data_IF_742988067694
#
_entry.id   IF_742988067694
#
_cell.length_a   1.000
_cell.length_b   1.000
_cell.length_c   1.000
_cell.angle_alpha   90.00
_cell.angle_beta   90.00
_cell.angle_gamma   90.00
#
_symmetry.space_group_name_H-M   'P 1'
#
loop_
_entity.id
_entity.type
_entity.pdbx_description
1 polymer ?
#
# COMPACT_ATOMS: atom_id res chain seq x y z
N UNK A 1 -19.51 25.85 -13.32
CA UNK A 1 -19.36 24.66 -12.04
C UNK A 1 -19.62 25.17 -10.88
N UNK A 2 -20.27 24.54 -10.37
CA UNK A 2 -20.53 25.04 -8.76
C UNK A 2 -19.12 24.86 -7.70
N UNK A 3 -19.07 25.24 -7.04
CA UNK A 3 -17.49 25.15 -6.58
C UNK A 3 -17.29 24.28 -5.77
N UNK A 4 -15.85 23.48 -5.68
CA UNK A 4 -16.00 22.13 -4.67
C UNK A 4 -16.07 21.94 -3.50
N UNK A 5 -16.89 22.23 -2.44
CA UNK A 5 -16.74 22.35 -1.17
C UNK A 5 -15.84 21.48 -0.43
N UNK A 6 -15.88 20.04 -0.71
CA UNK A 6 -14.43 19.52 -0.31
C UNK A 6 -13.42 18.61 -0.99
N UNK A 7 -11.99 18.84 -0.36
CA UNK A 7 -10.75 18.75 -1.24
C UNK A 7 -10.06 17.50 -0.99
N UNK A 8 -10.73 16.96 0.31
CA UNK A 8 -9.97 15.56 0.68
C UNK A 8 -10.30 14.67 1.56
N UNK A 9 -9.94 13.71 1.81
CA UNK A 9 -10.70 12.73 2.39
C UNK A 9 -11.24 13.43 4.14
N UNK A 10 -10.16 13.70 4.77
CA UNK A 10 -10.77 14.10 5.97
C UNK A 10 -11.39 15.57 6.02
N UNK A 11 -11.68 15.86 4.80
CA UNK A 11 -12.87 17.07 4.82
C UNK A 11 -14.14 16.05 4.25
N UNK A 12 -14.23 15.17 3.50
CA UNK A 12 -15.63 14.01 3.68
C UNK A 12 -16.16 14.02 4.83
N UNK A 13 -15.18 13.26 5.18
CA UNK A 13 -15.47 12.56 7.11
C UNK A 13 -15.99 13.58 7.66
N UNK A 14 -15.30 14.47 7.83
CA UNK A 14 -16.24 15.87 9.00
C UNK A 14 -17.32 15.87 8.28
N UNK A 15 -17.73 15.97 7.09
CA UNK A 15 -18.99 16.34 6.77
C UNK A 15 -20.07 15.11 6.83
N UNK A 16 -19.62 13.97 6.61
CA UNK A 16 -20.27 12.76 6.97
C UNK A 16 -20.47 12.91 8.82
N UNK A 17 -19.35 12.91 9.92
CA UNK A 17 -19.62 13.41 10.99
C UNK A 17 -20.62 14.64 11.57
N UNK A 18 -21.09 15.59 10.68
CA UNK A 18 -21.95 16.60 11.14
C UNK A 18 -23.30 15.88 10.93
N UNK A 19 -22.83 14.76 9.70
CA UNK A 19 -24.80 14.73 9.11
C UNK A 19 -24.99 13.76 9.85
N UNK A 20 -24.23 12.95 10.73
CA UNK A 20 -24.84 12.18 11.88
C UNK A 20 -24.87 12.67 13.41
N UNK A 21 -24.38 13.17 13.47
CA UNK A 21 -24.00 14.23 14.67
C UNK A 21 -25.76 15.29 14.92
N UNK A 22 -26.03 15.56 13.51
CA UNK A 22 -27.55 15.99 13.48
C UNK A 22 -28.28 15.33 13.10
N UNK A 23 -28.64 14.64 12.47
CA UNK A 23 -29.29 13.62 12.18
C UNK A 23 -29.22 12.07 12.27
N UNK A 24 -29.28 12.02 13.63
CA UNK A 24 -28.50 10.05 14.62
C UNK A 24 -29.47 9.34 14.37
N UNK A 25 -30.82 9.69 14.65
CA UNK A 25 -31.46 8.59 14.01
C UNK A 25 -31.91 8.19 12.64
N UNK A 26 -32.09 9.13 11.61
CA UNK A 26 -31.96 8.60 10.09
C UNK A 26 -30.65 8.21 9.84
N UNK A 27 -29.10 8.60 10.69
CA UNK A 27 -28.09 8.22 10.09
C UNK A 27 -27.83 6.77 10.51
N UNK A 28 -27.88 6.32 11.63
CA UNK A 28 -28.40 4.83 11.90
C UNK A 28 -29.24 4.20 11.36
N UNK A 29 -30.07 4.35 10.97
CA UNK A 29 -31.17 3.51 10.49
C UNK A 29 -30.92 3.46 9.01
N UNK A 30 -30.39 4.35 8.28
CA UNK A 30 -29.96 4.30 6.65
C UNK A 30 -28.82 3.57 6.50
N UNK A 31 -27.43 3.62 7.54
CA UNK A 31 -26.25 2.95 8.09
C UNK A 31 -26.16 1.66 7.74
N UNK A 32 -27.50 1.17 9.17
CA UNK A 32 -28.08 0.09 8.99
C UNK A 32 -28.33 -0.98 8.22
N UNK A 33 -29.75 -0.53 7.52
CA UNK A 33 -30.19 -0.96 6.53
C UNK A 33 -29.11 -0.99 5.33
N UNK A 34 -28.09 -0.76 4.97
CA UNK A 34 -27.13 -0.15 4.00
C UNK A 34 -26.37 -1.61 4.39
N UNK A 35 -25.88 -1.64 5.30
CA UNK A 35 -24.75 -2.93 5.79
C UNK A 35 -25.60 -4.11 6.34
N UNK A 36 -26.83 -4.32 6.20
CA UNK A 36 -27.54 -5.43 6.51
C UNK A 36 -27.48 -5.84 7.97
N UNK A 37 -27.67 -4.52 8.90
CA UNK A 37 -27.26 -5.27 10.31
C UNK A 37 -28.29 -3.70 11.35
N UNK A 38 -29.16 -3.91 11.77
CA UNK A 38 -29.78 -3.12 12.95
C UNK A 38 -28.86 -2.71 13.93
N UNK A 39 -28.63 -1.00 13.29
CA UNK A 39 -28.08 -0.17 14.55
C UNK A 39 -28.86 0.47 15.58
N UNK A 40 -29.84 0.74 15.11
CA UNK A 40 -30.64 1.57 15.94
C UNK A 40 -30.11 3.43 15.79
N UNK A 41 -30.97 4.19 17.01
CA UNK A 41 -30.26 5.43 16.45
C UNK A 41 -28.89 5.72 17.27
N UNK A 42 -27.78 6.57 16.54
CA UNK A 42 -26.25 6.99 16.94
C UNK A 42 -26.63 7.57 17.63
N UNK A 43 -25.81 7.59 18.90
CA UNK A 43 -25.46 8.37 20.14
C UNK A 43 -24.67 9.31 20.01
N UNK A 44 -25.26 10.66 19.36
CA UNK A 44 -24.40 11.92 18.63
C UNK A 44 -23.17 12.04 19.48
N UNK A 45 -23.20 12.17 21.14
CA UNK A 45 -22.28 12.17 22.00
C UNK A 45 -20.75 11.47 22.26
N UNK A 46 -21.53 10.53 21.48
CA UNK A 46 -20.18 9.32 21.20
C UNK A 46 -19.46 9.30 19.92
N UNK A 47 -19.65 10.19 18.90
CA UNK A 47 -19.38 10.57 17.85
C UNK A 47 -17.82 11.24 17.71
N UNK A 48 -16.53 10.27 17.20
CA UNK A 48 -15.93 10.63 16.58
C UNK A 48 -14.98 10.45 15.93
N UNK A 49 -14.38 11.60 15.47
CA UNK A 49 -13.40 11.78 14.58
C UNK A 49 -11.77 11.32 14.49
N UNK A 50 -11.12 10.64 13.60
CA UNK A 50 -9.51 10.65 13.36
C UNK A 50 -8.98 9.94 15.16
N UNK A 51 -10.08 8.87 15.79
CA UNK A 51 -9.22 8.61 17.30
C UNK A 51 -8.13 7.88 17.21
N UNK A 52 -7.10 8.47 16.79
CA UNK A 52 -5.29 7.96 16.84
C UNK A 52 -5.28 6.43 15.42
N UNK A 53 -6.22 5.63 14.91
CA UNK A 53 -6.50 4.25 14.53
C UNK A 53 -7.29 4.01 13.38
N UNK A 54 -8.86 4.89 13.68
CA UNK A 54 -10.08 4.83 12.42
C UNK A 54 -10.58 6.47 12.48
N UNK A 55 -11.04 6.13 10.66
CA UNK A 55 -11.84 7.74 10.29
C UNK A 55 -12.85 8.36 11.02
N UNK A 56 -14.03 7.20 11.31
CA UNK A 56 -14.92 7.90 12.11
C UNK A 56 -15.15 6.31 13.10
N UNK A 57 -15.36 6.81 13.86
CA UNK A 57 -15.74 5.99 15.45
C UNK A 57 -17.23 5.99 16.21
N UNK A 58 -18.20 5.75 16.48
CA UNK A 58 -19.29 6.10 17.22
C UNK A 58 -19.96 4.84 18.00
N UNK A 59 -21.01 4.91 18.81
CA UNK A 59 -21.85 3.96 19.46
C UNK A 59 -23.29 4.33 19.32
N UNK A 60 -23.61 3.23 18.80
CA UNK A 60 -25.28 3.40 19.01
C UNK A 60 -25.92 3.76 20.62
N UNK A 61 -27.19 4.19 20.83
CA UNK A 61 -28.07 3.90 22.29
C UNK A 61 -28.01 2.42 22.52
N UNK A 62 -28.25 1.64 21.56
CA UNK A 62 -28.38 0.56 22.26
C UNK A 62 -27.17 -0.37 22.71
N UNK A 63 -26.14 0.63 22.37
CA UNK A 63 -24.76 0.15 22.95
C UNK A 63 -23.90 -0.24 22.05
N UNK A 64 -24.37 -0.54 20.77
CA UNK A 64 -23.63 -1.54 19.65
C UNK A 64 -22.40 -0.60 19.21
N UNK A 65 -21.12 -0.67 18.98
CA UNK A 65 -19.94 0.32 18.46
C UNK A 65 -20.12 0.34 17.07
N UNK A 66 -19.60 1.00 16.23
CA UNK A 66 -19.22 0.73 14.87
C UNK A 66 -18.54 1.96 14.64
N UNK A 67 -17.01 1.57 13.95
CA UNK A 67 -16.33 2.03 13.10
C UNK A 67 -16.01 1.88 11.61
N UNK A 68 -16.01 3.11 11.12
CA UNK A 68 -15.95 3.11 9.61
C UNK A 68 -14.59 4.14 9.39
N UNK A 69 -13.74 2.83 8.47
CA UNK A 69 -13.00 3.43 7.68
C UNK A 69 -13.02 3.98 5.79
N UNK A 70 -13.07 5.37 6.11
CA UNK A 70 -14.02 5.89 5.14
C UNK A 70 -12.61 6.34 3.92
N UNK A 71 -12.61 5.67 2.60
CA UNK A 71 -11.75 6.03 1.52
C UNK A 71 -12.14 7.09 0.63
N UNK A 72 -11.32 7.90 -0.27
CA UNK A 72 -11.58 8.49 -1.53
C UNK A 72 -11.53 7.77 -2.73
N UNK A 73 -10.80 7.08 -2.77
CA UNK A 73 -9.80 6.64 -3.38
C UNK A 73 -9.75 5.03 -3.42
N UNK A 74 -10.58 4.32 -3.44
CA UNK A 74 -10.91 3.45 -3.10
C UNK A 74 -9.77 2.34 -2.02
N UNK A 75 -8.93 2.96 -1.71
CA UNK A 75 -7.52 2.03 -1.30
C UNK A 75 -7.79 1.65 0.31
N UNK A 76 -8.45 0.28 0.34
CA UNK A 76 -8.84 -0.14 1.85
C UNK A 76 -7.70 -1.50 1.87
N UNK A 77 -6.86 -1.40 3.04
CA UNK A 77 -6.09 -2.28 3.43
C UNK A 77 -6.48 -3.40 4.69
N UNK A 78 -6.13 -4.27 4.34
CA UNK A 78 -6.68 -5.29 5.90
C UNK A 78 -5.47 -4.96 7.45
N UNK A 79 -4.69 -4.55 6.76
CA UNK A 79 -3.99 -4.25 7.84
C UNK A 79 -4.32 -3.71 9.07
N UNK A 80 -5.01 -2.65 8.55
CA UNK A 80 -5.52 -0.95 8.96
C UNK A 80 -7.20 -1.17 9.76
N UNK A 81 -7.78 -2.63 9.13
CA UNK A 81 -8.98 -3.64 9.64
C UNK A 81 -8.74 -4.25 10.49
N UNK A 82 -7.55 -4.95 10.78
CA UNK A 82 -7.09 -5.51 11.74
C UNK A 82 -6.60 -4.87 12.82
N UNK A 83 -5.99 -3.77 12.50
CA UNK A 83 -5.82 -3.08 14.39
C UNK A 83 -6.69 -2.28 14.34
N UNK A 84 -7.93 -2.18 14.13
CA UNK A 84 -9.52 -1.74 14.97
C UNK A 84 -10.23 -2.83 15.27
N UNK A 85 -9.87 -3.99 14.56
CA UNK A 85 -10.47 -5.56 15.10
C UNK A 85 -9.49 -5.76 16.52
N UNK A 86 -8.64 -5.53 16.57
CA UNK A 86 -7.72 -5.72 17.66
C UNK A 86 -8.26 -4.80 19.02
N UNK A 87 -8.24 -3.42 18.51
CA UNK A 87 -8.69 -2.40 19.70
C UNK A 87 -9.79 -2.26 19.85
N UNK A 88 -11.08 -2.84 18.72
CA UNK A 88 -12.66 -2.68 18.99
C UNK A 88 -13.08 -4.05 18.86
N UNK A 89 -13.25 -4.81 18.94
CA UNK A 89 -12.93 -6.82 19.14
C UNK A 89 -14.30 -6.68 18.97
N UNK A 90 -15.55 -6.28 19.50
CA UNK A 90 -17.06 -6.16 19.00
C UNK A 90 -17.67 -4.78 18.76
N UNK A 91 -17.31 -4.29 17.95
CA UNK A 91 -17.23 -3.45 16.95
C UNK A 91 -17.98 -3.56 15.38
N UNK A 92 -18.98 -3.03 15.09
CA UNK A 92 -19.10 -3.61 14.01
C UNK A 92 -18.15 -2.27 12.55
N UNK A 93 -17.70 -3.43 11.79
CA UNK A 93 -16.00 -3.35 10.70
C UNK A 93 -17.61 -2.37 9.68
N UNK A 94 -16.91 -1.34 9.50
CA UNK A 94 -17.55 -0.88 7.85
C UNK A 94 -16.63 0.01 7.53
N UNK A 95 -16.74 -0.44 6.34
CA UNK A 95 -15.48 -0.08 4.92
C UNK A 95 -16.45 1.08 4.00
N UNK A 96 -16.27 2.50 3.72
CA UNK A 96 -17.01 3.02 2.87
C UNK A 96 -16.01 3.82 1.89
N UNK A 97 -16.34 3.21 0.75
CA UNK A 97 -15.81 3.46 -0.54
C UNK A 97 -16.46 4.41 -1.46
N UNK A 98 -15.83 4.40 -2.29
CA UNK A 98 -16.08 4.85 -4.05
C UNK A 98 -17.18 3.78 -4.25
N UNK A 99 -16.52 2.75 -4.43
CA UNK A 99 -16.82 1.51 -5.35
C UNK A 99 -16.84 0.34 -4.54
N UNK A 100 -17.89 -0.33 -4.58
CA UNK A 100 -17.52 -1.66 -3.79
C UNK A 100 -16.61 -2.91 -4.82
N UNK A 101 -17.11 -2.46 -6.36
CA UNK A 101 -16.01 -3.20 -6.72
C UNK A 101 -14.51 -3.52 -7.11
N UNK A 102 -14.17 -2.47 -6.52
CA UNK A 102 -12.35 -2.37 -6.62
C UNK A 102 -12.01 -3.27 -6.27
N UNK A 103 -10.89 -3.39 -6.79
CA UNK A 103 -10.23 -4.92 -6.91
C UNK A 103 -9.54 -5.12 -4.97
N UNK A 104 -9.43 -4.48 -4.44
CA UNK A 104 -8.75 -4.08 -3.29
C UNK A 104 -10.09 -4.18 -2.00
N UNK A 105 -10.81 -3.66 -2.23
CA UNK A 105 -12.17 -4.09 -1.51
C UNK A 105 -12.45 -5.33 -1.36
N UNK A 106 -12.43 -5.55 -2.89
CA UNK A 106 -12.77 -7.37 -3.22
C UNK A 106 -12.10 -8.18 -2.25
N UNK A 107 -10.68 -7.93 -2.19
CA UNK A 107 -10.02 -8.49 -1.45
C UNK A 107 -10.16 -8.30 0.04
N UNK A 108 -10.01 -7.33 0.77
CA UNK A 108 -10.28 -6.97 2.30
C UNK A 108 -11.62 -8.03 2.36
N UNK A 109 -12.92 -7.86 1.82
CA UNK A 109 -14.02 -8.50 2.24
C UNK A 109 -14.13 -10.07 1.97
N UNK A 110 -13.34 -10.88 0.98
CA UNK A 110 -12.65 -11.86 1.37
C UNK A 110 -11.68 -12.63 2.24
N UNK A 111 -10.43 -11.42 2.46
CA UNK A 111 -10.25 -12.04 3.52
C UNK A 111 -11.14 -11.53 4.97
N UNK A 112 -11.57 -10.52 5.20
CA UNK A 112 -12.28 -10.48 6.44
C UNK A 112 -13.53 -10.68 6.29
N UNK A 113 -14.44 -11.37 5.70
CA UNK A 113 -15.57 -11.33 5.93
C UNK A 113 -16.75 -11.09 6.79
N UNK A 114 -15.98 -10.18 8.16
CA UNK A 114 -16.92 -9.93 9.26
C UNK A 114 -17.36 -8.62 8.81
N UNK A 115 -16.22 -8.04 8.44
CA UNK A 115 -16.15 -6.53 7.81
C UNK A 115 -17.51 -6.20 6.86
N UNK A 116 -17.92 -5.45 6.50
CA UNK A 116 -19.09 -5.04 6.02
C UNK A 116 -18.59 -3.39 4.90
N UNK A 117 -18.67 -3.61 3.61
CA UNK A 117 -18.31 -2.67 2.98
C UNK A 117 -19.63 -2.06 2.38
N UNK A 118 -19.92 -0.24 2.31
CA UNK A 118 -20.75 0.40 1.64
C UNK A 118 -20.01 1.30 0.41
N UNK A 119 -21.03 1.72 -0.72
CA UNK A 119 -20.17 2.79 -1.34
C UNK A 119 -20.77 3.92 -0.74
N UNK A 120 -20.12 5.21 -0.80
CA UNK A 120 -20.28 6.93 -0.52
C UNK A 120 -21.83 6.85 -1.23
N UNK A 121 -22.10 7.07 -2.54
CA UNK A 121 -23.16 7.10 -3.44
C UNK A 121 -24.16 6.24 -2.53
N UNK A 122 -24.33 5.37 -2.24
CA UNK A 122 -25.26 4.89 -1.76
C UNK A 122 -25.97 5.17 -0.84
N UNK A 123 -24.72 5.00 0.47
CA UNK A 123 -25.20 6.12 1.86
C UNK A 123 -25.84 7.26 1.85
N UNK A 124 -24.88 8.56 1.09
CA UNK A 124 -25.41 9.52 1.18
C UNK A 124 -26.86 9.70 -0.27
N UNK A 125 -26.99 8.85 -0.75
CA UNK A 125 -28.51 9.13 -2.45
C UNK A 125 -29.85 8.73 -0.80
N UNK A 126 -29.25 7.93 0.19
CA UNK A 126 -30.61 7.89 1.35
C UNK A 126 -30.44 8.89 2.37
N UNK A 127 -29.28 9.06 2.58
CA UNK A 127 -29.50 10.35 3.03
C UNK A 127 -29.71 11.88 2.28
N UNK A 128 -30.02 11.99 1.47
CA UNK A 128 -30.30 13.38 0.69
C UNK A 128 -31.74 13.73 1.04
N UNK A 129 -32.24 12.79 1.25
CA UNK A 129 -34.13 12.86 1.82
C UNK A 129 -34.18 13.63 2.97
N UNK A 130 -33.23 13.55 3.91
CA UNK A 130 -32.86 14.23 5.40
C UNK A 130 -31.93 15.44 5.03
N UNK A 131 -30.83 15.66 4.40
CA UNK A 131 -30.44 16.74 4.03
C UNK A 131 -29.22 16.73 3.19
N UNK A 132 -29.87 18.08 2.14
CA UNK A 132 -29.35 17.87 0.64
C UNK A 132 -28.29 18.45 0.83
N UNK A 133 -27.30 18.64 1.48
CA UNK A 133 -25.51 18.64 1.94
C UNK A 133 -25.34 17.24 1.33
N UNK A 134 -26.29 16.18 1.82
CA UNK A 134 -25.56 14.53 1.19
C UNK A 134 -24.92 14.43 -0.62
N UNK A 135 -26.42 15.01 -0.57
CA UNK A 135 -26.43 15.08 -2.24
C UNK A 135 -24.87 16.08 -2.49
N UNK A 136 -24.72 17.57 -2.24
CA UNK A 136 -23.68 17.81 -2.76
C UNK A 136 -22.25 16.69 -2.21
N UNK A 137 -22.15 16.63 -1.19
CA UNK A 137 -21.40 15.63 -0.44
C UNK A 137 -21.15 14.50 -1.57
N UNK A 138 -22.23 13.80 -1.96
CA UNK A 138 -21.61 12.48 -3.16
C UNK A 138 -21.52 13.23 -4.56
N UNK A 139 -21.66 13.97 -4.88
CA UNK A 139 -20.88 14.54 -6.21
C UNK A 139 -19.66 15.28 -5.74
N UNK A 140 -19.31 15.45 -4.64
CA UNK A 140 -17.98 15.71 -4.75
C UNK A 140 -16.92 14.53 -4.04
N UNK A 141 -17.84 13.46 -3.17
CA UNK A 141 -16.87 12.43 -3.60
C UNK A 141 -16.66 11.71 -5.41
N UNK A 142 -17.94 12.07 -5.87
CA UNK A 142 -17.53 11.05 -7.82
C UNK A 142 -16.79 12.00 -7.78
N UNK A 143 -16.63 13.75 -7.84
CA UNK A 143 -15.53 13.75 -8.67
C UNK A 143 -13.98 13.97 -8.17
N UNK A 144 -13.76 13.62 -6.86
CA UNK A 144 -12.68 13.05 -5.50
C UNK A 144 -11.85 11.57 -6.65
N UNK A 145 -13.19 10.98 -6.46
CA UNK A 145 -13.14 9.68 -6.84
C UNK A 145 -12.07 9.75 -8.46
N UNK A 146 -13.29 10.09 -9.02
CA UNK A 146 -12.63 10.55 -10.47
C UNK A 146 -10.55 11.58 -10.89
N UNK A 147 -10.40 12.23 -9.55
CA UNK A 147 -9.48 12.73 -9.50
C UNK A 147 -8.32 11.38 -8.74
N UNK A 148 -8.30 10.38 -9.04
CA UNK A 148 -7.56 9.58 -7.95
C UNK A 148 -6.32 10.17 -7.16
N UNK A 149 -6.55 9.78 -5.78
CA UNK A 149 -5.13 10.23 -5.16
C UNK A 149 -3.46 9.52 -5.39
N UNK A 150 -2.66 10.21 -5.28
CA UNK A 150 -1.38 9.22 -5.71
C UNK A 150 -1.38 8.17 -5.40
N UNK A 151 -1.92 7.59 -4.47
CA UNK A 151 -1.42 6.08 -4.08
C UNK A 151 -2.75 5.28 -5.10
N UNK A 152 -3.66 5.46 -5.19
CA UNK A 152 -4.90 4.69 -6.15
C UNK A 152 -4.56 4.67 -7.45
N UNK A 153 -4.13 6.40 -8.06
CA UNK A 153 -3.14 6.27 -9.23
C UNK A 153 -2.14 5.23 -9.31
N UNK A 154 -1.11 5.66 -8.38
CA UNK A 154 -0.09 4.59 -8.81
C UNK A 154 -0.37 3.47 -8.07
N UNK A 155 -1.02 2.68 -7.65
CA UNK A 155 -1.53 0.91 -7.76
C UNK A 155 -2.03 0.60 -9.29
N UNK A 156 -3.18 1.61 -9.59
CA UNK A 156 -3.87 1.21 -10.71
C UNK A 156 -2.90 0.58 -11.81
N UNK A 157 -1.65 2.12 -11.94
CA UNK A 157 -1.01 1.81 -13.10
C UNK A 157 0.23 0.49 -12.86
N UNK A 158 0.76 0.01 -11.56
CA UNK A 158 1.17 -1.09 -10.99
C UNK A 158 0.50 -2.62 -11.22
N UNK A 159 -0.94 -2.15 -10.93
CA UNK A 159 -1.91 -3.62 -11.26
C UNK A 159 -1.38 -3.65 -12.68
N UNK A 160 -2.21 -2.85 -13.92
CA UNK A 160 -1.68 -2.65 -15.34
C UNK A 160 -0.69 -3.22 -15.49
N UNK A 161 0.92 -2.43 -14.83
CA UNK A 161 2.02 -3.17 -15.43
C UNK A 161 1.88 -4.45 -15.31
N UNK A 162 1.93 -4.90 -13.94
CA UNK A 162 1.64 -6.46 -13.42
C UNK A 162 0.66 -7.68 -14.13
N UNK A 163 -0.02 -6.90 -14.24
CA UNK A 163 -1.49 -7.64 -15.13
C UNK A 163 -0.98 -8.07 -17.00
N UNK A 164 0.03 -7.06 -17.52
CA UNK A 164 0.54 -7.40 -18.60
C UNK A 164 1.89 -7.91 -18.75
N UNK A 165 2.67 -7.84 -17.74
CA UNK A 165 4.05 -8.92 -17.89
C UNK A 165 3.68 -10.32 -17.65
N UNK A 166 4.59 -10.67 -18.77
CA UNK A 166 5.52 -12.21 -18.79
C UNK A 166 6.87 -12.25 -17.90
N UNK A 167 7.13 -12.59 -17.25
CA UNK A 167 8.22 -13.23 -16.14
C UNK A 167 8.44 -14.47 -15.64
N UNK A 168 9.38 -15.10 -15.53
CA UNK A 168 9.60 -16.65 -15.60
C UNK A 168 8.75 -16.81 -14.15
N UNK A 169 8.14 -18.20 -14.21
CA UNK A 169 7.77 -18.60 -13.64
C UNK A 169 8.15 -18.70 -11.71
N UNK A 170 9.50 -19.05 -11.59
CA UNK A 170 10.24 -18.42 -10.86
C UNK A 170 9.80 -16.94 -10.04
N UNK A 171 9.96 -16.28 -10.70
CA UNK A 171 10.09 -14.96 -9.92
C UNK A 171 7.66 -14.70 -9.80
N UNK A 172 8.30 -14.46 -8.44
CA UNK A 172 6.39 -13.82 -8.01
C UNK A 172 6.88 -12.49 -7.71
N UNK A 173 5.72 -11.98 -9.15
CA UNK A 173 5.57 -10.58 -8.61
C UNK A 173 4.14 -10.54 -7.64
N UNK A 174 3.72 -9.42 -6.71
CA UNK A 174 2.90 -9.35 -5.78
C UNK A 174 2.21 -7.83 -5.99
N UNK A 175 1.30 -7.52 -5.21
CA UNK A 175 0.85 -6.00 -5.30
C UNK A 175 1.08 -6.08 -3.39
N UNK A 176 1.88 -5.41 -3.05
CA UNK A 176 2.15 -4.82 -1.64
C UNK A 176 2.10 -3.66 -1.39
N UNK A 177 3.01 -3.46 -0.52
CA UNK A 177 3.02 -1.94 0.09
C UNK A 177 4.49 -1.47 1.26
N UNK A 178 5.29 -0.81 0.99
CA UNK A 178 6.21 -0.32 1.81
C UNK A 178 6.15 -0.37 3.29
N UNK A 179 6.58 -0.31 3.95
CA UNK A 179 6.94 -0.29 5.52
C UNK A 179 6.10 1.30 5.96
N UNK A 180 6.00 2.64 4.84
CA UNK A 180 5.11 3.39 5.20
C UNK A 180 3.89 3.31 4.62
N UNK A 181 3.40 2.27 4.11
CA UNK A 181 2.66 1.72 3.16
C UNK A 181 1.78 2.26 2.15
N UNK A 182 3.45 2.80 1.33
CA UNK A 182 2.47 3.17 -0.02
C UNK A 182 2.70 2.03 -1.11
N UNK A 183 1.80 1.88 -2.00
CA UNK A 183 1.70 1.25 -2.57
C UNK A 183 3.12 0.64 -3.83
N UNK A 184 3.27 -0.74 -3.51
CA UNK A 184 4.54 -1.50 -4.53
C UNK A 184 4.45 -2.38 -5.19
N UNK A 185 4.82 -3.09 -6.00
CA UNK A 185 4.93 -4.43 -6.32
C UNK A 185 6.00 -5.35 -5.69
N UNK A 186 5.92 -6.32 -5.14
CA UNK A 186 7.14 -6.97 -4.29
C UNK A 186 7.40 -8.30 -5.42
N UNK A 187 8.53 -8.24 -5.71
CA UNK A 187 9.13 -9.03 -6.41
C UNK A 187 10.46 -9.80 -5.70
N UNK A 188 9.96 -11.21 -5.72
CA UNK A 188 10.69 -12.22 -4.95
C UNK A 188 10.92 -13.21 -6.22
N UNK A 189 12.05 -14.13 -5.91
CA UNK A 189 12.30 -15.62 -6.26
C UNK A 189 12.48 -16.49 -4.98
N UNK A 190 11.23 -17.76 -5.73
CA UNK A 190 11.15 -18.39 -4.88
C UNK A 190 12.50 -19.37 -4.30
N UNK A 191 12.66 -19.67 -3.14
CA UNK A 191 14.13 -20.33 -2.52
C UNK A 191 15.28 -19.82 -2.76
N UNK A 192 15.01 -18.55 -3.02
CA UNK A 192 16.14 -17.45 -2.78
C UNK A 192 16.27 -16.34 -1.51
N UNK A 193 17.09 -15.45 -1.35
CA UNK A 193 17.31 -14.89 -0.79
C UNK A 193 16.86 -13.40 -1.12
N UNK A 194 16.44 -13.24 -2.78
CA UNK A 194 16.08 -12.02 -3.47
C UNK A 194 14.89 -11.58 -2.79
N UNK A 195 15.28 -10.21 -2.44
CA UNK A 195 13.78 -9.43 -2.66
C UNK A 195 14.14 -8.03 -3.54
N UNK A 196 12.92 -7.50 -3.78
CA UNK A 196 12.97 -6.37 -4.62
C UNK A 196 11.70 -5.70 -4.25
N UNK A 197 11.30 -4.41 -4.84
CA UNK A 197 9.84 -3.63 -4.83
C UNK A 197 10.29 -2.51 -6.19
N UNK A 198 9.08 -2.59 -6.62
CA UNK A 198 8.99 -1.14 -7.83
C UNK A 198 8.18 -0.95 -7.49
N UNK A 199 8.41 0.93 -6.90
CA UNK A 199 7.43 1.79 -6.73
C UNK A 199 7.53 3.21 -6.85
N UNK A 200 6.89 3.69 -6.29
CA UNK A 200 7.06 5.64 -7.35
C UNK A 200 6.90 6.35 -6.18
N UNK A 201 8.28 7.43 -6.69
CA UNK A 201 8.65 8.41 -6.37
C UNK A 201 7.72 9.09 -5.36
N UNK A 202 7.66 9.86 -4.41
CA UNK A 202 6.55 9.94 -3.36
C UNK A 202 6.32 11.62 -3.93
N UNK A 203 6.63 12.38 -4.11
CA UNK A 203 6.22 13.79 -5.05
C UNK A 203 5.66 14.14 -5.82
N UNK A 204 5.38 13.18 -6.63
CA UNK A 204 4.98 12.66 -7.93
C UNK A 204 3.77 13.34 -8.47
N UNK A 205 3.56 14.57 -7.64
CA UNK A 205 2.17 15.35 -7.83
C UNK A 205 1.48 15.09 -9.68
N UNK A 206 2.27 15.12 -10.28
CA UNK A 206 1.75 15.25 -11.91
C UNK A 206 1.82 14.12 -12.66
N UNK A 207 3.17 13.25 -12.37
CA UNK A 207 3.57 12.04 -13.14
C UNK A 207 4.27 10.80 -11.91
N UNK A 208 3.72 10.10 -11.87
CA UNK A 208 4.86 9.04 -10.76
C UNK A 208 6.16 8.30 -11.44
N UNK A 209 7.12 8.73 -10.92
CA UNK A 209 8.26 8.28 -11.70
C UNK A 209 8.16 7.01 -10.73
N UNK A 210 9.07 5.40 -11.43
CA UNK A 210 8.74 3.95 -10.42
C UNK A 210 10.27 3.98 -11.03
N UNK A 211 11.14 3.61 -9.68
CA UNK A 211 12.22 2.91 -9.21
C UNK A 211 12.09 1.94 -8.71
N UNK A 212 13.44 0.41 -9.22
CA UNK A 212 13.50 -0.26 -8.79
C UNK A 212 14.21 -0.32 -7.29
N UNK A 213 13.98 -1.04 -6.60
CA UNK A 213 14.90 -1.49 -5.35
C UNK A 213 15.03 -2.74 -5.33
N UNK A 214 15.93 -3.56 -5.74
CA UNK A 214 16.29 -4.93 -5.44
C UNK A 214 17.37 -5.01 -5.15
N UNK A 215 17.78 -6.72 -4.00
CA UNK A 215 18.97 -7.09 -3.20
C UNK A 215 18.44 -8.51 -2.62
N UNK A 216 19.02 -8.23 -1.46
CA UNK A 216 19.03 -9.32 -0.44
C UNK A 216 18.16 -9.39 0.65
N UNK A 217 17.82 -10.22 1.21
CA UNK A 217 17.40 -10.09 2.56
C UNK A 217 18.29 -10.13 3.36
N UNK A 218 18.17 -9.50 4.72
CA UNK A 218 19.03 -9.38 5.64
C UNK A 218 18.72 -9.96 6.86
N UNK A 219 19.03 -10.81 8.09
CA UNK A 219 18.82 -10.88 8.70
C UNK A 219 19.82 -10.76 10.03
N UNK A 220 19.82 -10.91 11.21
CA UNK A 220 20.73 -10.47 12.35
C UNK A 220 21.92 -11.49 12.41
N UNK A 221 21.98 -11.99 12.22
CA UNK A 221 23.76 -13.35 12.10
C UNK A 221 24.25 -12.16 10.68
N UNK A 222 23.52 -12.00 9.66
CA UNK A 222 24.20 -11.37 8.44
C UNK A 222 24.74 -9.73 9.01
N UNK A 223 24.40 -9.26 10.03
CA UNK A 223 24.84 -8.02 10.36
C UNK A 223 26.34 -8.41 11.72
N UNK A 224 26.16 -9.31 12.26
CA UNK A 224 26.83 -10.06 13.60
C UNK A 224 27.75 -10.58 13.49
N UNK A 225 27.65 -11.89 12.38
CA UNK A 225 28.82 -12.29 12.31
C UNK A 225 29.78 -12.32 11.29
N UNK A 226 31.19 -12.59 11.59
CA UNK A 226 32.26 -11.77 10.00
C UNK A 226 31.98 -12.74 8.40
N UNK A 227 31.39 -14.13 9.27
CA UNK A 227 31.59 -15.05 7.73
C UNK A 227 30.54 -14.53 6.97
N UNK A 228 29.34 -14.26 7.49
CA UNK A 228 27.99 -14.01 7.24
C UNK A 228 27.83 -12.58 6.39
N UNK A 229 28.66 -11.25 7.21
CA UNK A 229 28.81 -10.55 6.41
C UNK A 229 29.98 -10.60 5.14
N UNK A 230 31.03 -11.27 5.09
CA UNK A 230 31.35 -11.76 4.38
C UNK A 230 31.06 -12.20 3.04
N UNK A 231 29.79 -13.41 3.16
CA UNK A 231 29.10 -13.91 2.04
C UNK A 231 27.92 -12.57 1.81
N UNK A 232 27.28 -11.97 2.29
CA UNK A 232 26.75 -10.78 2.13
C UNK A 232 27.67 -9.60 1.10
N UNK A 233 29.16 -9.36 1.45
CA UNK A 233 29.82 -8.77 0.60
C UNK A 233 30.04 -9.01 -0.97
N UNK A 234 30.60 -10.42 -0.62
CA UNK A 234 30.64 -11.15 -2.15
C UNK A 234 29.35 -11.29 -2.77
N UNK A 235 28.18 -11.44 -2.94
CA UNK A 235 26.79 -11.78 -2.83
C UNK A 235 26.56 -10.17 -3.76
N UNK A 236 26.68 -9.25 -3.11
CA UNK A 236 26.24 -7.95 -3.32
C UNK A 236 27.41 -6.99 -4.35
N UNK A 237 28.45 -7.77 -4.24
CA UNK A 237 29.44 -7.17 -5.18
C UNK A 237 29.14 -8.04 -6.74
N UNK A 238 29.23 -9.25 -6.67
CA UNK A 238 28.88 -9.99 -7.87
C UNK A 238 28.03 -9.31 -8.24
N UNK A 239 26.38 -9.16 -7.42
CA UNK A 239 25.48 -8.35 -7.75
C UNK A 239 25.70 -7.12 -8.64
N UNK A 240 26.08 -6.39 -8.15
CA UNK A 240 26.71 -5.17 -8.66
C UNK A 240 27.55 -5.20 -10.01
N UNK A 241 28.58 -5.97 -10.43
CA UNK A 241 28.97 -6.28 -11.82
C UNK A 241 28.13 -6.99 -12.55
N UNK A 242 27.03 -7.75 -12.41
CA UNK A 242 25.42 -8.39 -12.81
C UNK A 242 24.71 -6.83 -13.26
N UNK A 243 24.59 -6.20 -12.45
CA UNK A 243 23.78 -4.98 -12.92
C UNK A 243 24.54 -4.29 -13.70
N UNK A 244 25.72 -3.82 -13.25
CA UNK A 244 26.31 -3.27 -14.21
C UNK A 244 26.96 -3.76 -15.94
N UNK A 245 26.67 -5.21 -15.99
CA UNK A 245 26.64 -5.63 -16.89
C UNK A 245 24.92 -5.73 -18.23
N UNK A 246 24.01 -5.97 -17.14
CA UNK A 246 22.52 -5.41 -17.68
C UNK A 246 22.35 -3.85 -17.32
N UNK A 247 23.09 -3.40 -17.12
CA UNK A 247 22.76 -1.56 -17.80
C UNK A 247 23.63 -1.39 -19.41
N UNK A 248 24.83 -1.91 -19.08
CA UNK A 248 25.58 -1.71 -20.17
C UNK A 248 24.37 -2.62 -22.02
N UNK A 249 24.24 -3.92 -21.56
CA UNK A 249 23.33 -4.72 -22.59
C UNK A 249 22.06 -4.96 -22.52
N UNK A 250 21.13 -4.39 -21.74
CA UNK A 250 19.84 -4.79 -21.89
C UNK A 250 19.60 -2.68 -21.12
N UNK A 251 20.06 -2.32 -21.01
CA UNK A 251 19.87 -0.51 -20.50
C UNK A 251 18.89 -0.43 -19.48
N UNK A 252 19.09 -1.40 -18.51
CA UNK A 252 18.99 -1.23 -16.93
C UNK A 252 19.54 0.00 -16.41
N UNK A 253 18.88 1.19 -15.80
CA UNK A 253 19.64 2.24 -15.36
C UNK A 253 19.61 2.13 -13.91
N UNK A 254 21.35 2.25 -13.88
CA UNK A 254 21.80 2.27 -12.22
C UNK A 254 21.56 3.19 -11.43
N UNK A 255 21.18 3.76 -10.47
CA UNK A 255 21.57 4.87 -9.44
C UNK A 255 22.55 5.09 -8.88
N UNK A 256 23.48 5.55 -9.54
CA UNK A 256 24.95 5.72 -8.89
C UNK A 256 25.01 6.92 -7.57
N UNK A 257 23.98 6.74 -7.07
CA UNK A 257 23.91 7.92 -6.25
C UNK A 257 23.61 7.77 -4.76
N UNK A 258 24.05 8.03 -3.60
CA UNK A 258 23.89 7.22 -2.15
C UNK A 258 24.76 8.42 -1.63
N UNK A 259 24.90 8.50 -0.37
CA UNK A 259 25.31 8.95 1.10
C UNK A 259 25.72 7.56 1.79
N UNK A 260 26.60 7.62 2.40
CA UNK A 260 27.34 6.54 4.04
C UNK A 260 26.04 5.87 4.13
N UNK A 261 25.45 4.97 4.02
CA UNK A 261 24.86 3.98 5.22
C UNK A 261 25.53 3.03 5.69
N UNK A 262 25.04 2.94 6.74
CA UNK A 262 25.59 1.51 7.86
C UNK A 262 25.59 0.27 7.35
N UNK A 263 24.95 -0.02 6.33
CA UNK A 263 24.81 -1.19 5.26
C UNK A 263 26.13 -1.53 4.60
N UNK A 264 26.45 0.02 3.96
CA UNK A 264 28.31 -0.32 3.31
C UNK A 264 28.85 -0.47 4.40
N UNK A 265 29.12 0.18 5.55
CA UNK A 265 30.15 0.28 6.08
C UNK A 265 30.07 -1.64 6.78
N UNK A 266 29.05 -1.97 7.37
CA UNK A 266 28.89 -3.76 8.07
C UNK A 266 29.32 -4.43 6.81
N UNK A 267 29.03 -4.49 5.18
CA UNK A 267 29.35 -5.08 4.11
C UNK A 267 30.58 -4.51 3.61
N UNK A 268 31.37 -3.65 4.22
CA UNK A 268 32.62 -3.36 3.38
C UNK A 268 32.29 -2.84 1.96
N UNK A 269 31.66 -2.51 1.69
CA UNK A 269 31.29 -2.11 0.42
C UNK A 269 32.03 -0.47 -0.29
N UNK A 270 32.66 -0.67 -1.41
CA UNK A 270 33.64 0.80 -1.99
C UNK A 270 32.50 1.73 -2.11
N UNK A 271 31.19 1.83 -2.29
CA UNK A 271 30.68 2.43 -2.98
C UNK A 271 28.93 2.67 -2.05
N UNK A 272 28.52 3.91 -1.69
CA UNK A 272 27.32 3.51 -0.76
C UNK A 272 26.06 2.98 -1.51
N UNK A 273 26.09 3.31 -2.59
CA UNK A 273 25.11 2.52 -3.79
C UNK A 273 25.13 1.19 -3.75
N UNK A 274 25.77 0.67 -3.36
CA UNK A 274 25.97 -1.24 -4.03
C UNK A 274 25.56 -1.28 -2.64
N UNK A 275 25.14 -0.87 -1.72
CA UNK A 275 24.40 -0.65 -0.68
C UNK A 275 23.97 -0.26 -0.07
N UNK A 276 22.57 -0.21 -0.53
CA UNK A 276 21.43 0.88 -0.28
C UNK A 276 20.41 -0.32 0.50
N UNK A 277 20.33 0.08 2.05
CA UNK A 277 19.23 -1.10 2.96
C UNK A 277 17.70 -0.09 2.76
N UNK A 278 16.94 -0.81 2.68
CA UNK A 278 15.51 -0.96 3.76
C UNK A 278 16.18 -1.10 5.00
N UNK A 279 15.73 -0.20 5.92
CA UNK A 279 16.14 -0.22 7.49
C UNK A 279 15.17 -1.75 7.91
N UNK A 280 16.32 -2.56 7.85
CA UNK A 280 16.38 -4.28 8.73
C UNK A 280 15.39 -5.56 8.48
N UNK A 281 15.08 -4.95 6.72
CA UNK A 281 14.62 -6.56 6.29
C UNK A 281 15.44 -7.02 5.15
N UNK A 282 16.27 -6.27 4.19
CA UNK A 282 17.16 -6.53 3.01
C UNK A 282 17.80 -5.45 2.89
N UNK A 283 18.77 -5.62 1.66
CA UNK A 283 20.21 -4.88 0.66
C UNK A 283 20.29 -4.57 -0.68
N UNK A 284 21.04 -3.77 -0.81
CA UNK A 284 20.86 -3.82 -2.23
C UNK A 284 21.07 -2.48 -2.96
N UNK A 285 20.12 -2.39 -4.08
CA UNK A 285 20.82 -1.36 -5.20
C UNK A 285 19.44 -0.86 -5.83
N UNK A 286 19.42 0.24 -6.31
CA UNK A 286 18.20 1.19 -7.03
C UNK A 286 18.39 1.75 -8.40
N UNK A 287 16.93 1.50 -9.21
CA UNK A 287 17.49 2.00 -10.32
C UNK A 287 17.24 3.72 -10.44
N UNK A 288 16.97 4.11 -11.73
CA UNK A 288 16.91 5.70 -12.36
C UNK A 288 15.47 5.24 -11.97
N UNK A 289 14.78 6.33 -12.04
CA UNK A 289 13.05 6.56 -11.84
C UNK A 289 13.05 6.64 -13.48
N UNK A 290 11.67 5.71 -13.79
CA UNK A 290 11.05 5.54 -15.31
C UNK A 290 9.47 6.40 -14.82
N UNK A 291 8.69 7.23 -16.21
CA UNK A 291 7.19 7.15 -16.11
C UNK A 291 6.70 5.88 -16.27
N UNK A 292 6.68 4.59 -16.69
CA UNK A 292 6.83 3.73 -17.41
C UNK A 292 6.27 2.68 -16.35
N UNK A 293 5.43 2.29 -15.67
CA UNK A 293 5.67 1.13 -14.11
C UNK A 293 5.88 -0.43 -14.92
N UNK A 294 5.59 -0.73 -16.24
CA UNK A 294 5.96 -1.90 -16.86
C UNK A 294 7.51 -2.08 -17.33
N UNK A 295 8.16 -1.09 -17.33
CA UNK A 295 9.68 -0.94 -17.77
C UNK A 295 10.21 -0.89 -16.76
N UNK A 296 9.80 -0.42 -15.11
CA UNK A 296 10.36 -0.70 -14.08
C UNK A 296 10.55 -1.86 -13.98
N UNK A 297 8.81 -2.44 -13.36
CA UNK A 297 8.91 -4.09 -13.46
C UNK A 297 9.85 -4.83 -14.43
N UNK A 298 10.02 -5.04 -15.78
CA UNK A 298 11.29 -5.59 -16.28
C UNK A 298 12.04 -5.69 -16.14
N UNK A 299 12.96 -4.41 -15.95
CA UNK A 299 14.35 -4.01 -15.02
C UNK A 299 14.30 -5.38 -13.53
N UNK A 300 13.29 -5.12 -12.86
CA UNK A 300 13.11 -5.33 -11.62
C UNK A 300 13.12 -7.21 -11.88
N UNK A 301 12.54 -7.91 -13.34
CA UNK A 301 12.94 -9.14 -13.15
C UNK A 301 14.09 -9.31 -13.53
N UNK A 302 14.59 -8.81 -14.38
CA UNK A 302 15.97 -8.96 -15.21
C UNK A 302 16.86 -9.16 -14.38
N UNK A 303 16.97 -8.00 -13.21
CA UNK A 303 17.82 -8.03 -11.72
C UNK A 303 17.29 -9.46 -10.91
N UNK A 304 16.28 -9.67 -10.91
CA UNK A 304 15.62 -10.91 -10.03
C UNK A 304 16.30 -12.20 -10.36
N UNK A 305 16.76 -12.24 -12.00
CA UNK A 305 16.45 -13.25 -11.76
C UNK A 305 18.52 -13.82 -11.95
N UNK A 306 18.92 -12.57 -12.34
CA UNK A 306 20.35 -12.92 -11.92
C UNK A 306 20.95 -13.08 -10.72
N UNK A 307 20.12 -12.40 -9.66
CA UNK A 307 20.60 -12.37 -8.11
C UNK A 307 20.37 -13.71 -7.58
N UNK A 308 18.98 -13.70 -8.31
CA UNK A 308 18.84 -15.62 -7.69
C UNK A 308 19.93 -16.55 -7.98
N UNK A 309 20.20 -16.14 -9.12
CA UNK A 309 21.99 -17.41 -9.35
C UNK A 309 22.71 -16.85 -8.22
N UNK A 310 23.28 -15.80 -8.48
CA UNK A 310 23.85 -15.38 -7.46
C UNK A 310 23.72 -15.90 -5.82
N UNK A 311 22.14 -15.47 -5.52
CA UNK A 311 21.92 -15.63 -3.95
C UNK A 311 22.06 -17.53 -4.12
N UNK A 312 21.89 -18.41 -4.70
CA UNK A 312 21.87 -19.41 -5.14
C UNK A 312 23.45 -19.97 -5.10
N UNK A 313 24.50 -19.46 -5.46
CA UNK A 313 26.10 -19.71 -5.65
C UNK A 313 26.61 -19.35 -3.97
N UNK A 314 26.25 -18.16 -3.53
CA UNK A 314 26.30 -18.17 -2.60
C UNK A 314 25.96 -18.62 -1.08
N UNK A 315 24.62 -18.91 -0.91
CA UNK A 315 24.22 -19.07 0.10
C UNK A 315 23.20 -20.71 -0.38
N UNK A 316 23.62 -21.77 -1.06
CA UNK A 316 23.28 -23.07 -1.37
C UNK A 316 24.30 -23.67 -0.22
N UNK A 317 23.79 -24.98 -0.10
CA UNK A 317 24.49 -25.62 0.96
C UNK A 317 25.60 -26.38 -0.49
N UNK A 318 26.35 -26.18 0.81
CA UNK A 318 27.74 -27.32 0.29
C UNK A 318 27.65 -28.57 0.15
N UNK A 319 27.68 -29.11 -0.79
CA UNK A 319 27.26 -30.57 -0.75
C UNK A 319 28.17 -31.41 0.04
N UNK A 320 27.59 -31.79 1.39
CA UNK A 320 28.20 -32.90 1.89
C UNK A 320 28.17 -34.44 1.42
#
# INVERSE_FOLDING_TARGET
MKAQAWTNEHSAVRALTALGITHPEEFGEILGDCIGTELGPVDPASMRREDKHTDLHFSTKSGLDVYVEAKIDDFVSVEQLDTYSFEFSEAIAVVLVPSLQAPDVQAVLKERPSVRAIAWGELLARLTEVNPLAEQLAADIDRLAQLPGSKARIRKLLSEASSKSKHPAEVLVKQAHTGRRFPCLDITVQGTWVFGQVEANRDAQRSPRFHVTIGFKVDDDDVSNPESNQRMHDALSAAWDEAERLEAQRGVPLSRHGSRSPQQETFGMDAPYQARGFRGSHVGFVTQATEHPAEALEWAVELAVEFARISQRVWAPSDT
#
